data_IF_568645446665
#
_entry.id   IF_568645446665
#
_cell.length_a   1.000
_cell.length_b   1.000
_cell.length_c   1.000
_cell.angle_alpha   90.00
_cell.angle_beta   90.00
_cell.angle_gamma   90.00
#
_symmetry.space_group_name_H-M   'P 1'
#
loop_
_entity.id
_entity.type
_entity.pdbx_description
1 polymer ?
#
# COMPACT_ATOMS: atom_id res chain seq x y z
N UNK A 1 13.99 -36.87 -1.12
CA UNK A 1 14.74 -35.48 -1.61
C UNK A 1 13.60 -34.90 -1.04
N UNK A 2 13.93 -34.26 0.21
CA UNK A 2 12.93 -33.05 1.12
C UNK A 2 12.87 -31.76 0.21
N UNK A 3 12.34 -30.92 -0.58
CA UNK A 3 12.46 -29.75 -0.75
C UNK A 3 12.50 -29.19 0.19
N UNK A 4 13.26 -27.43 0.37
CA UNK A 4 13.62 -27.22 1.65
C UNK A 4 12.40 -26.06 1.95
N UNK A 5 11.67 -25.65 1.22
CA UNK A 5 10.41 -25.07 0.90
C UNK A 5 9.48 -24.89 1.85
N UNK A 6 9.10 -26.37 2.19
CA UNK A 6 8.42 -26.66 3.14
C UNK A 6 8.48 -26.00 4.78
N UNK A 7 10.07 -25.92 5.03
CA UNK A 7 10.41 -25.54 6.20
C UNK A 7 9.89 -23.67 6.46
N UNK A 8 9.82 -22.76 5.41
CA UNK A 8 9.73 -22.22 5.75
C UNK A 8 8.37 -21.35 6.42
N UNK A 9 7.47 -22.25 6.40
CA UNK A 9 6.07 -22.25 7.09
C UNK A 9 6.15 -22.32 8.35
N UNK A 10 6.79 -23.00 9.52
CA UNK A 10 7.48 -23.75 10.40
C UNK A 10 7.72 -22.43 11.78
N UNK A 11 8.60 -21.98 10.93
CA UNK A 11 9.21 -20.20 11.26
C UNK A 11 8.95 -19.03 10.65
N UNK A 12 8.01 -18.64 11.45
CA UNK A 12 7.77 -16.86 10.80
C UNK A 12 9.18 -16.39 11.45
N UNK A 13 10.01 -16.06 9.97
CA UNK A 13 11.14 -15.45 9.92
C UNK A 13 10.68 -13.66 10.03
N UNK A 14 11.35 -12.75 11.09
CA UNK A 14 10.99 -11.30 11.80
C UNK A 14 11.76 -10.64 10.51
N UNK A 15 12.56 -10.62 9.95
CA UNK A 15 13.29 -10.58 8.83
C UNK A 15 12.36 -10.65 7.67
N UNK A 16 12.08 -11.53 7.38
CA UNK A 16 11.01 -11.64 6.24
C UNK A 16 9.45 -11.09 6.09
N UNK A 17 8.95 -11.31 7.27
CA UNK A 17 8.07 -10.16 8.40
C UNK A 17 7.96 -8.87 7.82
N UNK A 18 8.75 -8.33 8.24
CA UNK A 18 9.72 -6.92 8.65
C UNK A 18 9.51 -6.31 6.81
N UNK A 19 10.53 -7.33 6.05
CA UNK A 19 10.02 -7.13 4.65
C UNK A 19 9.20 -7.39 3.23
N UNK A 20 8.38 -7.74 3.99
CA UNK A 20 6.89 -8.24 3.40
C UNK A 20 6.01 -6.51 3.67
N UNK A 21 6.06 -6.29 5.00
CA UNK A 21 5.43 -5.14 5.69
C UNK A 21 5.90 -4.15 5.28
N UNK A 22 6.95 -3.65 5.14
CA UNK A 22 7.54 -2.67 4.08
C UNK A 22 7.24 -2.29 2.99
N UNK A 23 7.42 -3.28 2.07
CA UNK A 23 6.59 -3.16 0.76
C UNK A 23 5.62 -3.46 0.32
N UNK A 24 4.59 -3.94 1.33
CA UNK A 24 3.16 -3.29 1.60
C UNK A 24 2.93 -1.82 1.59
N UNK A 25 3.94 -1.31 2.95
CA UNK A 25 3.45 0.20 3.10
C UNK A 25 4.07 1.03 1.57
N UNK A 26 5.11 0.50 0.95
CA UNK A 26 5.96 1.56 -0.24
C UNK A 26 4.16 1.39 -0.99
N UNK A 27 3.77 0.36 -1.63
CA UNK A 27 2.44 0.26 -2.45
C UNK A 27 1.38 0.72 -1.88
N UNK A 28 0.69 0.67 -0.75
CA UNK A 28 0.12 1.68 0.54
C UNK A 28 0.07 3.21 -0.46
N UNK A 29 1.73 3.71 -0.26
CA UNK A 29 2.30 4.66 -0.36
C UNK A 29 1.75 5.43 -2.23
N UNK A 30 1.30 4.63 -2.83
CA UNK A 30 1.27 4.79 -4.56
C UNK A 30 0.30 5.42 -4.53
N UNK A 31 -0.93 5.25 -3.77
CA UNK A 31 -2.57 5.75 -4.21
C UNK A 31 -2.51 7.23 -3.25
N UNK A 32 -2.08 7.68 -2.75
CA UNK A 32 -1.60 9.13 -2.84
C UNK A 32 -0.60 9.74 -3.38
N UNK A 33 0.30 8.94 -3.29
CA UNK A 33 1.63 9.27 -4.51
C UNK A 33 0.92 9.84 -5.90
N UNK A 34 0.20 9.50 -6.55
CA UNK A 34 -0.44 10.30 -7.91
C UNK A 34 -1.41 10.82 -7.60
N UNK A 35 -2.02 11.33 -6.37
CA UNK A 35 -2.79 12.64 -6.06
C UNK A 35 -1.53 13.69 -5.74
N UNK A 36 -0.39 13.09 -5.16
CA UNK A 36 0.20 14.64 -5.41
C UNK A 36 1.25 14.94 -6.42
N UNK A 37 1.22 13.92 -7.60
CA UNK A 37 2.11 13.80 -8.91
C UNK A 37 0.85 14.44 -9.74
N UNK A 38 -0.37 14.31 -9.72
CA UNK A 38 -1.31 14.91 -10.12
C UNK A 38 -1.69 16.55 -9.98
N UNK A 39 -1.85 15.85 -8.83
CA UNK A 39 -2.54 17.51 -7.84
C UNK A 39 -1.38 18.62 -8.42
N UNK A 40 -0.21 18.49 -7.81
CA UNK A 40 0.89 19.25 -8.34
C UNK A 40 0.53 19.91 -9.81
N UNK A 41 0.70 18.83 -11.05
CA UNK A 41 0.31 19.27 -12.31
C UNK A 41 -0.93 20.41 -12.39
N UNK A 42 -1.65 20.32 -11.75
CA UNK A 42 -3.36 20.81 -11.59
C UNK A 42 -3.04 22.38 -11.12
N UNK A 43 -3.50 23.17 -11.47
CA UNK A 43 -4.25 25.09 -10.64
C UNK A 43 -4.53 24.04 -8.97
N UNK A 44 -3.43 24.94 -8.04
CA UNK A 44 -3.02 24.42 -6.48
C UNK A 44 -4.49 24.67 -6.07
N UNK A 45 -5.92 25.15 -6.22
CA UNK A 45 -7.14 25.07 -5.86
C UNK A 45 -7.83 23.83 -6.01
N UNK A 46 -7.50 22.48 -7.12
CA UNK A 46 -7.93 21.31 -6.79
C UNK A 46 -6.88 20.43 -6.38
N UNK A 47 -5.93 20.59 -5.57
CA UNK A 47 -4.93 19.80 -5.02
C UNK A 47 -5.92 19.18 -3.88
N UNK A 48 -6.32 20.46 -2.82
CA UNK A 48 -7.37 19.60 -1.51
C UNK A 48 -8.08 18.71 -2.12
N UNK A 49 -8.73 18.59 -3.17
CA UNK A 49 -10.04 18.34 -3.56
C UNK A 49 -9.39 16.41 -3.87
N UNK A 50 -8.42 16.84 -5.07
CA UNK A 50 -7.66 15.56 -4.90
C UNK A 50 -6.97 14.33 -3.92
N UNK A 51 -6.81 14.91 -3.32
CA UNK A 51 -6.00 14.35 -1.85
C UNK A 51 -6.89 13.65 -0.97
N UNK A 52 -8.24 14.51 -0.77
CA UNK A 52 -9.62 14.12 -0.59
C UNK A 52 -10.47 13.03 -1.22
N UNK A 53 -9.98 12.89 -2.26
CA UNK A 53 -10.60 12.05 -3.32
C UNK A 53 -9.83 10.77 -2.88
N UNK A 54 -8.18 10.69 -2.58
CA UNK A 54 -7.17 9.12 -2.55
C UNK A 54 -7.30 8.97 -0.98
N UNK A 55 -7.89 10.07 0.00
CA UNK A 55 -7.85 9.42 1.06
C UNK A 55 -9.33 8.53 1.25
N UNK A 56 -10.43 9.08 0.79
CA UNK A 56 -11.26 8.34 0.86
C UNK A 56 -10.92 6.70 -0.26
N UNK A 57 -10.43 7.01 -1.33
CA UNK A 57 -10.48 5.75 -1.88
C UNK A 57 -9.45 4.44 -1.31
N UNK A 58 -8.53 5.01 -0.30
CA UNK A 58 -8.18 4.19 0.78
C UNK A 58 -8.97 3.41 1.65
N UNK A 59 -9.59 4.68 2.12
CA UNK A 59 -10.60 3.59 2.92
C UNK A 59 -11.61 3.05 2.58
N UNK A 60 -12.60 3.27 1.47
CA UNK A 60 -13.20 2.03 0.85
C UNK A 60 -12.21 0.60 0.21
N UNK A 61 -11.59 0.93 -0.35
CA UNK A 61 -10.82 -0.40 -0.67
C UNK A 61 -10.34 -1.09 0.18
N UNK A 62 -9.95 -0.33 1.32
CA UNK A 62 -9.10 -1.32 2.26
C UNK A 62 -10.31 -1.80 3.36
N UNK A 63 -12.14 -1.51 3.15
CA UNK A 63 -13.05 -1.75 3.84
C UNK A 63 -13.53 -2.93 2.95
N UNK A 64 -13.74 -2.52 1.56
CA UNK A 64 -14.01 -3.70 0.69
C UNK A 64 -12.88 -4.81 0.18
N UNK A 65 -11.80 -4.97 0.69
CA UNK A 65 -11.03 -5.82 0.56
C UNK A 65 -10.79 -6.68 2.21
N UNK A 66 -11.30 -6.26 2.89
CA UNK A 66 -11.39 -7.12 4.25
C UNK A 66 -13.08 -8.04 4.08
N UNK A 67 -14.16 -7.76 3.56
CA UNK A 67 -15.43 -8.11 3.06
C UNK A 67 -15.13 -9.45 2.28
#
# INVERSE_FOLDING_TARGET
MRNNWERGAAFMNEGDTAWVLVSAALVLLMTPGLAFFYGGMTRSKGVLNMMMMSFGAIALVGVLWVL
#
